data_IF_308947067749
#
_entry.id   IF_308947067749
#
_cell.length_a   1.000
_cell.length_b   1.000
_cell.length_c   1.000
_cell.angle_alpha   90.00
_cell.angle_beta   90.00
_cell.angle_gamma   90.00
#
_symmetry.space_group_name_H-M   'P 1'
#
loop_
_entity.id
_entity.type
_entity.pdbx_description
1 polymer ?
#
# COMPACT_ATOMS: atom_id res chain seq x y z
N UNK A 1 -52.06 -47.99 -3.21
CA UNK A 1 -50.95 -48.55 -2.88
C UNK A 1 -50.38 -49.06 -4.68
N UNK A 2 -49.11 -48.14 -5.18
CA UNK A 2 -48.09 -47.91 -4.29
C UNK A 2 -47.58 -46.65 -4.98
N UNK A 3 -47.02 -45.68 -4.14
CA UNK A 3 -46.38 -44.73 -4.14
C UNK A 3 -45.09 -45.02 -5.43
N UNK A 4 -44.74 -43.56 -6.42
CA UNK A 4 -43.81 -43.15 -6.92
C UNK A 4 -43.02 -42.47 -6.19
N UNK A 5 -41.57 -42.73 -6.36
CA UNK A 5 -40.85 -42.29 -5.69
C UNK A 5 -39.56 -41.44 -6.48
N UNK A 6 -39.92 -39.92 -6.73
CA UNK A 6 -39.30 -39.23 -7.17
C UNK A 6 -37.80 -38.58 -6.56
N UNK A 7 -36.76 -39.05 -7.59
CA UNK A 7 -35.42 -38.33 -6.85
C UNK A 7 -35.00 -37.30 -7.11
N UNK A 8 -34.79 -36.21 -6.37
CA UNK A 8 -34.44 -34.95 -7.36
C UNK A 8 -33.01 -34.76 -6.83
N UNK A 9 -31.90 -35.14 -7.89
CA UNK A 9 -30.84 -34.87 -7.84
C UNK A 9 -30.82 -33.13 -7.75
N UNK A 10 -29.80 -32.61 -7.18
CA UNK A 10 -29.49 -31.37 -6.55
C UNK A 10 -28.06 -31.32 -7.49
N UNK A 11 -27.88 -30.55 -8.45
CA UNK A 11 -26.49 -29.81 -8.98
C UNK A 11 -25.92 -28.77 -8.14
N UNK A 12 -25.59 -28.88 -6.99
CA UNK A 12 -24.38 -27.63 -6.85
C UNK A 12 -23.38 -27.22 -7.91
N UNK A 13 -23.67 -25.72 -8.41
CA UNK A 13 -22.87 -24.94 -8.99
C UNK A 13 -22.02 -24.24 -8.45
N UNK A 14 -21.01 -24.47 -8.08
CA UNK A 14 -19.72 -24.02 -7.39
C UNK A 14 -19.42 -22.54 -8.40
N UNK A 15 -19.69 -21.57 -8.35
CA UNK A 15 -19.31 -20.14 -9.12
C UNK A 15 -18.02 -19.98 -8.13
N UNK A 16 -16.99 -20.54 -8.26
CA UNK A 16 -15.43 -20.09 -7.68
C UNK A 16 -15.26 -18.49 -8.23
N UNK A 17 -15.52 -17.62 -7.92
CA UNK A 17 -14.98 -16.08 -8.20
C UNK A 17 -13.51 -15.90 -7.87
N UNK A 18 -12.84 -15.94 -8.58
CA UNK A 18 -11.72 -16.07 -8.71
C UNK A 18 -11.43 -13.85 -8.36
N UNK A 19 -11.27 -13.31 -7.25
CA UNK A 19 -10.59 -12.16 -6.90
C UNK A 19 -9.24 -12.23 -7.10
N UNK A 20 -8.90 -12.02 -8.56
CA UNK A 20 -7.42 -11.84 -9.03
C UNK A 20 -7.29 -10.18 -8.96
N UNK A 21 -7.33 -9.91 -7.76
CA UNK A 21 -6.56 -8.61 -7.53
C UNK A 21 -5.02 -8.21 -8.48
N UNK A 22 -5.26 -7.75 -9.57
CA UNK A 22 -3.99 -7.77 -10.68
C UNK A 22 -3.66 -6.22 -10.63
N UNK A 23 -3.22 -5.91 -9.80
CA UNK A 23 -2.59 -4.95 -9.87
C UNK A 23 -1.83 -4.38 -10.87
N UNK A 24 -1.81 -4.20 -12.38
CA UNK A 24 -0.66 -3.78 -13.35
C UNK A 24 -0.54 -2.93 -13.20
N UNK A 25 1.04 -2.85 -13.38
CA UNK A 25 2.13 -1.66 -13.09
C UNK A 25 1.63 -0.84 -14.42
N UNK A 26 1.65 0.53 -14.56
CA UNK A 26 1.07 1.42 -15.79
C UNK A 26 1.87 1.04 -16.72
N UNK A 27 1.35 0.64 -17.71
CA UNK A 27 1.66 0.21 -19.29
C UNK A 27 3.09 1.60 -19.52
N UNK A 28 4.17 1.11 -19.52
CA UNK A 28 5.52 2.30 -20.25
C UNK A 28 4.73 3.17 -21.46
N UNK A 29 3.73 3.95 -21.46
CA UNK A 29 3.86 4.22 -22.68
C UNK A 29 3.39 6.37 -22.17
N UNK A 30 4.71 7.07 -22.82
CA UNK A 30 4.83 8.22 -22.81
C UNK A 30 4.09 9.57 -22.16
N UNK A 31 4.62 9.87 -21.06
CA UNK A 31 5.15 11.50 -20.04
C UNK A 31 6.17 11.17 -19.74
N UNK A 32 7.49 11.01 -20.18
CA UNK A 32 8.79 11.45 -19.50
C UNK A 32 8.65 12.17 -18.03
N UNK A 33 8.41 11.24 -16.50
CA UNK A 33 8.92 11.62 -15.51
C UNK A 33 10.25 10.32 -15.33
N UNK A 34 11.21 11.11 -15.56
CA UNK A 34 12.60 10.30 -15.51
C UNK A 34 12.56 9.62 -13.60
N UNK A 35 11.88 8.76 -13.39
CA UNK A 35 12.33 8.16 -12.06
C UNK A 35 13.55 7.40 -12.37
N UNK A 36 14.79 7.28 -11.29
CA UNK A 36 15.59 7.04 -11.03
C UNK A 36 15.46 5.70 -10.71
N UNK A 37 15.16 4.41 -11.70
CA UNK A 37 15.16 2.94 -11.35
C UNK A 37 16.76 2.54 -10.90
N UNK A 38 16.26 2.13 -10.09
CA UNK A 38 17.38 1.07 -9.07
C UNK A 38 16.90 0.15 -8.92
N UNK A 39 18.10 -1.37 -9.00
CA UNK A 39 17.70 -2.37 -9.05
C UNK A 39 17.76 -3.25 -7.55
N UNK A 40 16.70 -4.16 -7.38
CA UNK A 40 16.36 -4.22 -5.97
C UNK A 40 17.24 -4.82 -5.16
N UNK A 41 18.56 -5.44 -5.57
CA UNK A 41 19.61 -5.68 -4.91
C UNK A 41 20.61 -4.97 -3.91
N UNK A 42 19.77 -3.46 -3.47
CA UNK A 42 20.77 -2.09 -3.30
C UNK A 42 19.32 -2.06 -1.71
N UNK A 43 18.33 -2.38 -2.04
CA UNK A 43 17.47 -2.02 -0.75
C UNK A 43 16.61 -3.21 0.04
N UNK A 44 16.31 -3.08 1.16
CA UNK A 44 15.26 -3.81 1.72
C UNK A 44 14.10 -3.34 2.09
N UNK A 45 13.28 -4.29 1.92
CA UNK A 45 11.77 -3.64 2.40
C UNK A 45 11.98 -3.23 4.10
N UNK A 46 11.02 -2.17 4.47
CA UNK A 46 11.06 -2.34 5.94
C UNK A 46 9.50 -3.66 6.55
N UNK A 47 10.35 -4.59 7.68
CA UNK A 47 8.99 -5.39 7.93
C UNK A 47 8.13 -4.36 8.64
N UNK A 48 7.24 -5.00 8.46
CA UNK A 48 5.66 -4.91 10.05
C UNK A 48 5.80 -6.03 10.47
N UNK A 49 5.92 -5.52 12.45
CA UNK A 49 5.86 -6.65 13.35
C UNK A 49 5.22 -7.76 13.00
N UNK A 50 5.27 -9.14 13.04
CA UNK A 50 4.48 -10.14 12.91
C UNK A 50 3.36 -9.63 14.05
N UNK A 51 1.87 -10.17 13.62
CA UNK A 51 0.63 -9.53 14.20
C UNK A 51 0.98 -10.80 15.20
N UNK A 52 -0.23 -10.32 16.39
CA UNK A 52 -0.94 -11.54 17.55
C UNK A 52 -1.74 -11.78 16.84
N UNK A 53 -1.50 -13.43 17.12
CA UNK A 53 -3.04 -14.77 16.72
C UNK A 53 -4.46 -13.87 16.68
N UNK A 54 -4.76 -12.89 17.38
CA UNK A 54 -6.15 -12.17 17.23
C UNK A 54 -5.81 -11.60 16.29
N UNK A 55 -4.91 -11.09 15.12
CA UNK A 55 -5.23 -9.94 14.11
C UNK A 55 -4.40 -10.80 13.19
N UNK A 56 -4.28 -11.87 13.02
CA UNK A 56 -3.61 -12.71 11.81
C UNK A 56 -4.29 -12.49 10.49
N UNK A 57 -5.39 -12.32 10.98
CA UNK A 57 -6.42 -12.68 9.75
C UNK A 57 -7.09 -10.53 9.24
N UNK A 58 -6.24 -10.14 10.09
CA UNK A 58 -6.96 -8.59 9.80
C UNK A 58 -6.43 -7.79 8.65
N UNK A 59 -7.18 -7.64 7.78
CA UNK A 59 -7.04 -6.73 6.74
C UNK A 59 -7.45 -5.26 7.03
N UNK A 60 -6.23 -4.44 7.02
CA UNK A 60 -6.51 -3.10 7.02
C UNK A 60 -6.76 -1.71 5.50
N UNK A 61 -7.87 -1.63 5.58
CA UNK A 61 -8.17 -1.33 4.34
C UNK A 61 -9.16 -0.26 4.31
N UNK A 62 -9.38 0.67 3.35
CA UNK A 62 -10.29 1.80 3.23
C UNK A 62 -10.47 2.20 2.19
N UNK A 63 -11.70 2.08 1.79
CA UNK A 63 -11.94 2.35 0.43
C UNK A 63 -13.10 3.74 0.48
N UNK A 64 -13.46 4.76 -0.96
CA UNK A 64 -14.01 5.63 -0.86
C UNK A 64 -14.37 5.76 -2.20
N UNK A 65 -15.75 6.11 -2.82
CA UNK A 65 -15.53 6.61 -4.01
C UNK A 65 -15.43 7.87 -4.26
N UNK A 66 -14.95 8.88 -5.31
CA UNK A 66 -14.22 10.21 -5.01
C UNK A 66 -14.31 10.34 -6.63
N UNK A 67 -15.54 11.42 -7.11
CA UNK A 67 -15.35 12.14 -8.28
C UNK A 67 -14.03 12.69 -8.47
N UNK A 68 -13.11 12.75 -9.15
CA UNK A 68 -12.25 12.95 -9.68
C UNK A 68 -12.12 14.71 -10.25
N UNK A 69 -13.53 14.85 -10.69
CA UNK A 69 -13.63 16.47 -10.73
C UNK A 69 -13.31 17.29 -9.81
N UNK A 70 -14.05 17.21 -8.97
CA UNK A 70 -14.10 17.72 -7.21
C UNK A 70 -12.73 17.17 -6.29
N UNK A 71 -12.66 15.72 -6.70
CA UNK A 71 -10.93 15.70 -5.94
C UNK A 71 -11.45 15.41 -4.62
N UNK A 72 -10.72 14.91 -3.81
CA UNK A 72 -11.15 14.59 -2.21
C UNK A 72 -10.01 14.18 -1.40
N UNK A 73 -10.26 13.38 -0.12
CA UNK A 73 -10.04 12.82 0.77
C UNK A 73 -10.15 11.44 0.89
N UNK A 74 -8.95 11.11 1.55
CA UNK A 74 -9.32 9.30 2.05
C UNK A 74 -8.23 9.69 3.99
N UNK A 75 -8.79 9.05 4.50
CA UNK A 75 -8.17 8.78 5.58
C UNK A 75 -8.15 7.15 6.25
N UNK A 76 -6.91 6.20 6.40
CA UNK A 76 -6.68 5.20 7.23
C UNK A 76 -5.76 5.53 8.38
N UNK A 77 -6.80 5.44 9.51
CA UNK A 77 -6.43 4.89 10.78
C UNK A 77 -6.54 3.31 11.49
N UNK A 78 -5.62 3.12 11.93
CA UNK A 78 -5.72 1.91 12.23
C UNK A 78 -3.98 1.27 12.83
N UNK A 79 -4.46 0.43 13.90
CA UNK A 79 -3.45 -0.13 14.74
C UNK A 79 -3.84 -1.70 14.53
N UNK A 80 -2.68 -2.58 15.19
CA UNK A 80 -3.26 -4.14 15.63
C UNK A 80 -1.81 -4.31 16.54
N UNK A 81 -1.75 -5.50 17.37
CA UNK A 81 -0.88 -5.38 18.20
C UNK A 81 0.08 -6.71 17.93
N UNK A 82 1.06 -6.63 18.25
CA UNK A 82 2.56 -7.18 17.79
C UNK A 82 2.42 -8.70 18.69
N UNK A 83 3.40 -9.67 18.52
CA UNK A 83 3.39 -10.89 18.58
C UNK A 83 4.04 -10.78 20.17
N UNK A 84 4.77 -10.15 20.40
CA UNK A 84 5.36 -9.24 21.75
C UNK A 84 4.38 -8.40 22.28
N UNK A 85 3.33 -8.11 21.99
CA UNK A 85 2.08 -7.32 22.82
C UNK A 85 2.68 -5.75 22.69
N UNK A 86 3.14 -5.20 21.83
CA UNK A 86 3.26 -3.79 21.78
C UNK A 86 2.09 -3.38 20.41
N UNK A 87 1.89 -2.37 20.44
CA UNK A 87 0.89 -1.57 19.53
C UNK A 87 1.59 -1.22 18.28
N UNK A 88 1.20 -1.51 17.15
CA UNK A 88 1.61 -0.77 15.86
C UNK A 88 0.86 0.38 15.11
N UNK A 89 0.72 1.35 15.68
CA UNK A 89 -0.18 2.37 14.35
C UNK A 89 0.43 2.56 13.22
N UNK A 90 -0.73 2.84 12.29
CA UNK A 90 -0.79 3.13 10.69
C UNK A 90 -1.50 3.90 10.46
N UNK A 91 -1.41 4.78 9.75
CA UNK A 91 -1.88 6.65 9.42
C UNK A 91 -1.42 6.46 7.92
N UNK A 92 -2.47 7.26 6.97
CA UNK A 92 -2.57 7.26 5.69
C UNK A 92 -3.80 8.26 5.27
N UNK A 93 -3.21 9.67 4.44
CA UNK A 93 -4.34 10.43 4.39
C UNK A 93 -3.70 10.58 2.76
N UNK A 94 -4.63 10.19 1.94
CA UNK A 94 -4.46 10.74 0.64
C UNK A 94 -5.20 11.53 0.39
N UNK A 95 -4.44 12.53 -0.71
CA UNK A 95 -5.47 14.10 -0.64
C UNK A 95 -5.25 14.13 -1.86
N UNK A 96 -6.38 14.11 -3.34
CA UNK A 96 -6.55 14.22 -4.24
C UNK A 96 -7.27 15.69 -4.73
N UNK A 97 -6.52 16.49 -5.33
CA UNK A 97 -6.34 17.05 -6.01
C UNK A 97 -7.81 17.50 -6.81
N UNK A 98 -8.39 18.29 -7.16
CA UNK A 98 -9.68 18.29 -8.14
C UNK A 98 -8.79 18.44 -9.78
N UNK A 99 -9.60 17.61 -10.50
CA UNK A 99 -9.43 17.07 -11.99
C UNK A 99 -7.83 16.65 -12.13
N UNK A 100 -7.54 15.35 -11.24
CA UNK A 100 -6.32 14.90 -11.01
C UNK A 100 -6.78 13.12 -11.80
N UNK A 101 -7.91 13.32 -11.62
CA UNK A 101 -8.60 12.26 -12.89
C UNK A 101 -9.92 12.34 -13.24
N UNK A 102 -10.56 11.89 -14.37
CA UNK A 102 -12.00 11.93 -14.50
C UNK A 102 -13.06 10.86 -14.30
N UNK A 103 -14.33 11.43 -14.32
CA UNK A 103 -15.36 10.68 -13.35
C UNK A 103 -15.53 10.51 -12.10
N UNK A 104 -15.74 9.37 -11.95
CA UNK A 104 -16.42 8.58 -10.25
C UNK A 104 -15.34 7.28 -10.05
N UNK A 105 -14.77 7.06 -9.29
CA UNK A 105 -13.72 5.87 -9.04
C UNK A 105 -13.96 5.62 -7.27
N UNK A 106 -13.87 4.43 -7.37
CA UNK A 106 -14.11 3.62 -5.63
C UNK A 106 -12.73 3.62 -5.69
N UNK A 107 -11.63 4.60 -4.57
CA UNK A 107 -10.29 4.29 -4.32
C UNK A 107 -10.44 3.44 -3.58
N UNK A 108 -9.45 2.85 -2.86
CA UNK A 108 -9.03 1.93 -2.04
C UNK A 108 -7.35 2.15 -1.39
N UNK A 109 -7.21 2.58 -0.40
CA UNK A 109 -6.19 2.14 -0.06
C UNK A 109 -5.56 1.19 1.31
N UNK A 110 -5.43 -0.28 0.68
CA UNK A 110 -4.87 -1.45 2.21
C UNK A 110 -3.40 -1.15 2.29
N UNK A 111 -3.36 -1.58 3.80
CA UNK A 111 -1.65 -1.71 4.60
C UNK A 111 -1.39 -3.05 3.76
N UNK A 112 0.04 -2.95 3.58
CA UNK A 112 0.69 -3.97 3.07
C UNK A 112 0.74 -5.61 4.37
N UNK A 113 0.68 -6.55 4.17
CA UNK A 113 0.87 -7.27 4.98
C UNK A 113 1.76 -7.82 6.09
N UNK A 114 3.12 -7.29 5.28
CA UNK A 114 4.61 -7.78 5.83
C UNK A 114 5.43 -6.86 6.04
N UNK A 115 5.07 -5.47 5.22
CA UNK A 115 5.99 -4.30 4.77
C UNK A 115 5.30 -3.34 4.91
N UNK A 116 6.05 -2.41 5.38
CA UNK A 116 5.43 -0.65 6.09
C UNK A 116 5.49 -0.07 4.77
N UNK A 117 4.52 -0.73 3.81
CA UNK A 117 4.04 0.01 2.69
C UNK A 117 2.28 0.09 2.25
N UNK A 118 1.51 0.45 1.33
CA UNK A 118 0.80 0.85 0.89
C UNK A 118 0.37 0.62 -0.23
N UNK A 119 -0.62 -0.21 -0.40
CA UNK A 119 -1.26 -0.55 -1.58
C UNK A 119 -2.66 0.29 -2.66
N UNK A 120 -2.65 0.76 -3.52
CA UNK A 120 -3.66 1.38 -3.88
C UNK A 120 -4.00 1.34 -4.87
N UNK A 121 -5.54 1.03 -4.94
CA UNK A 121 -6.38 0.54 -6.11
C UNK A 121 -7.83 1.61 -6.53
N UNK A 122 -7.88 1.70 -7.54
CA UNK A 122 -7.54 0.30 -9.06
C UNK A 122 -6.20 1.28 -9.26
N UNK A 123 -5.47 0.51 -10.03
CA UNK A 123 -4.91 0.87 -10.91
C UNK A 123 -4.84 1.97 -12.15
N UNK A 124 -4.42 3.12 -11.74
CA UNK A 124 -4.25 4.39 -13.00
C UNK A 124 -3.34 5.40 -12.73
N UNK A 125 -3.14 6.02 -13.66
CA UNK A 125 -2.46 7.59 -13.49
C UNK A 125 -3.32 8.98 -13.51
N UNK A 126 -2.28 9.66 -12.94
CA UNK A 126 -3.51 11.15 -12.61
C UNK A 126 -2.51 11.91 -13.48
N UNK A 127 -3.50 12.74 -13.57
CA UNK A 127 -3.07 14.32 -14.67
C UNK A 127 -2.32 15.30 -13.60
N UNK A 128 -2.98 14.94 -12.30
CA UNK A 128 -2.12 15.75 -11.30
C UNK A 128 -1.59 14.64 -10.04
N UNK A 129 -0.05 15.18 -9.73
CA UNK A 129 0.30 13.93 -8.63
C UNK A 129 -0.74 14.54 -7.25
N UNK A 130 -1.07 13.37 -7.05
CA UNK A 130 -1.75 13.16 -5.45
C UNK A 130 -0.90 13.26 -4.22
N UNK A 131 -1.47 13.65 -3.27
CA UNK A 131 -0.64 13.94 -1.91
C UNK A 131 -0.71 12.73 -1.16
N UNK A 132 0.48 12.20 -0.51
CA UNK A 132 0.30 11.01 0.64
C UNK A 132 1.18 11.24 1.74
N UNK A 133 0.54 11.69 2.68
CA UNK A 133 0.75 11.58 3.98
C UNK A 133 0.85 9.97 4.82
N UNK A 134 2.14 9.71 5.35
CA UNK A 134 2.20 8.69 5.89
C UNK A 134 2.72 8.33 7.21
N UNK A 135 2.51 7.52 8.05
CA UNK A 135 2.95 7.30 9.44
C UNK A 135 2.83 5.64 9.70
N UNK A 136 4.15 5.59 10.30
CA UNK A 136 4.13 4.08 10.80
C UNK A 136 4.73 4.09 12.41
N UNK A 137 4.28 3.51 13.72
CA UNK A 137 5.51 3.51 14.87
C UNK A 137 5.24 2.32 15.41
N UNK A 138 5.61 1.54 16.45
CA UNK A 138 6.10 0.51 16.99
C UNK A 138 7.26 -0.54 16.13
N UNK A 139 7.39 0.08 15.13
CA UNK A 139 8.43 -0.63 14.08
C UNK A 139 9.58 -0.97 14.78
N UNK A 140 10.17 -2.15 14.48
CA UNK A 140 11.78 -2.92 15.28
C UNK A 140 12.49 -2.03 14.19
N UNK A 141 13.23 -1.18 14.66
CA UNK A 141 14.35 -0.11 13.92
C UNK A 141 15.41 0.20 13.86
N UNK A 142 15.45 -0.54 15.32
CA UNK A 142 16.70 -0.55 16.31
C UNK A 142 17.91 -1.30 15.74
N UNK A 143 19.36 -0.10 15.33
CA UNK A 143 20.24 0.13 14.78
C UNK A 143 20.21 0.21 13.15
N UNK A 144 18.85 0.45 12.62
CA UNK A 144 19.31 0.77 11.44
C UNK A 144 19.26 2.33 11.61
N UNK A 145 20.22 3.35 10.74
CA UNK A 145 20.82 4.19 10.45
C UNK A 145 19.61 5.14 9.61
N UNK A 146 19.17 6.33 10.10
CA UNK A 146 18.64 6.89 9.54
C UNK A 146 18.17 7.35 8.23
N UNK A 147 19.30 7.89 7.81
CA UNK A 147 20.21 8.25 6.52
C UNK A 147 19.96 7.00 5.73
N UNK A 148 19.76 5.14 5.94
CA UNK A 148 19.36 4.29 4.88
C UNK A 148 18.18 4.51 5.02
N UNK A 149 17.78 4.83 5.57
CA UNK A 149 15.58 4.87 5.46
C UNK A 149 15.11 6.27 4.30
N UNK A 150 14.42 5.48 3.47
CA UNK A 150 13.72 5.70 2.74
C UNK A 150 12.10 5.63 2.43
N UNK A 151 11.87 6.45 1.95
CA UNK A 151 9.90 6.09 1.47
C UNK A 151 10.08 6.34 -0.15
N UNK A 152 9.86 5.22 -0.69
CA UNK A 152 9.85 4.52 -2.28
C UNK A 152 7.99 4.54 -2.99
N UNK A 153 8.18 4.43 -4.56
CA UNK A 153 7.46 3.57 -5.47
C UNK A 153 7.99 1.99 -5.20
N UNK A 154 7.12 1.29 -5.00
CA UNK A 154 7.90 0.04 -5.32
C UNK A 154 6.94 -0.97 -6.53
N UNK A 155 7.93 -1.04 -7.75
CA UNK A 155 6.43 -2.09 -9.08
C UNK A 155 6.33 -3.44 -8.34
N UNK A 156 5.56 -3.68 -9.34
CA UNK A 156 5.52 -5.52 -9.12
C UNK A 156 6.68 -6.34 -8.86
N UNK A 157 7.38 -6.02 -9.84
CA UNK A 157 8.74 -6.70 -10.35
C UNK A 157 9.90 -6.38 -9.05
N UNK A 158 9.89 -6.16 -8.04
CA UNK A 158 10.93 -5.24 -6.83
C UNK A 158 11.52 -4.15 -7.08
N UNK A 159 11.59 -3.78 -8.19
CA UNK A 159 12.35 -2.54 -8.37
C UNK A 159 11.77 -1.36 -7.62
N UNK A 160 12.83 0.06 -7.88
CA UNK A 160 12.45 0.81 -6.18
C UNK A 160 12.55 2.30 -7.53
N UNK A 161 11.62 3.16 -7.47
CA UNK A 161 12.15 4.27 -7.82
C UNK A 161 11.42 5.62 -6.62
N UNK A 162 12.89 6.68 -6.66
CA UNK A 162 12.79 7.46 -5.81
C UNK A 162 11.63 8.29 -5.75
N UNK A 163 10.46 8.64 -5.28
CA UNK A 163 9.17 9.71 -5.35
C UNK A 163 10.01 11.46 -4.69
N UNK A 164 8.80 12.41 -5.38
CA UNK A 164 9.04 13.56 -4.84
C UNK A 164 8.50 13.67 -3.35
N UNK A 165 9.38 14.03 -2.06
CA UNK A 165 8.68 14.22 -1.02
C UNK A 165 8.99 14.86 -0.05
N UNK A 166 8.46 15.60 1.01
CA UNK A 166 8.13 16.28 1.88
C UNK A 166 7.72 16.19 3.47
N UNK A 167 8.56 16.69 4.01
CA UNK A 167 8.54 16.31 5.94
C UNK A 167 8.75 15.04 5.97
N UNK A 168 9.66 14.82 5.61
CA UNK A 168 10.27 12.64 6.09
C UNK A 168 10.51 12.82 7.27
N UNK A 169 10.00 12.44 8.16
CA UNK A 169 10.42 12.45 9.82
C UNK A 169 10.91 10.76 10.19
N UNK A 170 11.83 10.45 10.84
CA UNK A 170 12.30 8.89 10.80
C UNK A 170 13.28 9.13 11.91
N UNK A 171 12.48 8.13 13.10
CA UNK A 171 12.97 8.12 14.58
C UNK A 171 13.26 6.65 14.59
N UNK A 172 14.15 5.72 14.30
CA UNK A 172 14.62 4.57 14.44
C UNK A 172 14.37 4.28 16.34
N UNK A 173 15.22 5.16 17.23
CA UNK A 173 14.64 4.63 18.43
C UNK A 173 13.04 4.55 18.41
N UNK A 174 12.62 5.60 18.69
CA UNK A 174 10.92 5.17 18.55
C UNK A 174 10.30 3.88 17.37
N UNK A 175 10.56 3.80 16.66
CA UNK A 175 9.88 2.77 15.57
C UNK A 175 9.26 3.64 14.50
N UNK A 176 9.75 5.08 14.47
CA UNK A 176 8.73 5.83 14.00
C UNK A 176 9.13 6.52 12.32
N UNK A 177 8.33 6.10 11.71
CA UNK A 177 8.49 6.73 9.93
C UNK A 177 7.28 7.61 9.53
N UNK A 178 7.60 8.88 9.15
CA UNK A 178 6.62 9.46 8.73
C UNK A 178 7.13 10.30 7.50
N UNK A 179 6.08 10.19 6.25
CA UNK A 179 5.85 11.37 5.18
C UNK A 179 4.67 12.17 5.58
N UNK A 180 5.49 13.53 5.19
CA UNK A 180 4.22 14.49 5.41
C UNK A 180 2.99 14.71 4.05
N UNK A 181 4.07 14.98 2.72
CA UNK A 181 4.02 15.06 1.79
C UNK A 181 4.68 14.20 0.24
N UNK A 182 4.09 12.97 0.13
CA UNK A 182 5.08 11.99 -1.44
C UNK A 182 3.96 12.51 -2.37
N UNK A 183 4.36 12.58 -3.43
CA UNK A 183 3.77 12.84 -4.48
C UNK A 183 3.36 11.85 -5.53
N UNK A 184 2.44 11.26 -5.78
CA UNK A 184 2.06 9.94 -6.14
C UNK A 184 1.57 10.41 -7.84
N UNK A 185 2.14 10.08 -8.85
CA UNK A 185 2.04 9.98 -10.19
C UNK A 185 1.23 8.94 -10.82
N UNK A 186 0.81 8.02 -9.94
CA UNK A 186 -0.14 6.92 -10.03
C UNK A 186 -0.49 6.29 -9.00
N UNK A 187 -1.39 5.02 -8.92
CA UNK A 187 -1.92 4.05 -8.08
C UNK A 187 -0.84 3.11 -8.33
N UNK A 188 -0.25 2.16 -7.12
CA UNK A 188 0.68 1.29 -7.09
C UNK A 188 0.85 0.80 -5.64
N UNK A 189 2.11 0.58 -5.35
CA UNK A 189 2.60 0.08 -3.73
C UNK A 189 3.71 1.04 -3.27
N UNK A 190 3.30 1.88 -2.31
CA UNK A 190 4.43 2.86 -1.70
C UNK A 190 5.29 2.51 -0.69
N UNK A 191 5.88 2.71 -0.07
CA UNK A 191 6.42 1.89 1.13
C UNK A 191 7.73 2.38 1.90
N UNK A 192 8.18 1.54 2.31
CA UNK A 192 9.55 1.81 3.49
C UNK A 192 10.63 1.01 3.00
N UNK A 193 11.36 1.84 2.72
CA UNK A 193 12.93 0.58 2.75
C UNK A 193 14.18 1.61 3.12
N UNK A 194 15.07 0.13 3.48
CA UNK A 194 16.01 0.55 3.42
C UNK A 194 17.20 0.21 2.68
N UNK A 195 18.08 1.25 2.50
CA UNK A 195 18.83 1.76 1.47
C UNK A 195 20.31 0.10 2.15
N UNK A 196 20.72 -0.99 1.70
CA UNK A 196 21.88 -2.08 2.00
C UNK A 196 23.19 -0.99 1.69
N UNK A 197 24.06 -0.81 2.82
CA UNK A 197 25.57 -0.64 2.37
C UNK A 197 26.11 -1.31 1.24
N UNK A 198 26.68 -0.78 0.02
CA UNK A 198 27.00 -1.46 -0.84
C UNK A 198 28.30 -1.25 -0.08
N UNK A 199 28.56 -2.59 -0.82
CA UNK A 199 29.68 -3.44 0.34
C UNK A 199 31.41 -2.66 0.14
N UNK A 200 32.19 -2.33 0.75
CA UNK A 200 33.36 -1.74 1.07
C UNK A 200 34.34 -3.09 -0.44
#
# INVERSE_FOLDING_TARGET
MKSILTLITITFLFFGCQESSNITDPLENTTKTTFNKYPEANYDLILLPTKAPEWQDSSFTVSKEINGDFGGFIYLNKYYIDASGNQIDIEARLTIPAHAFQGTKTITITVDDNFAALRFSPSMTFTKNLKLYTYFSGLHLNGIKQKSLDFVYIANGGSIELLKKKGVKIFPKWGILQVNSAELPHFSRFGWVRKQASGI
#
